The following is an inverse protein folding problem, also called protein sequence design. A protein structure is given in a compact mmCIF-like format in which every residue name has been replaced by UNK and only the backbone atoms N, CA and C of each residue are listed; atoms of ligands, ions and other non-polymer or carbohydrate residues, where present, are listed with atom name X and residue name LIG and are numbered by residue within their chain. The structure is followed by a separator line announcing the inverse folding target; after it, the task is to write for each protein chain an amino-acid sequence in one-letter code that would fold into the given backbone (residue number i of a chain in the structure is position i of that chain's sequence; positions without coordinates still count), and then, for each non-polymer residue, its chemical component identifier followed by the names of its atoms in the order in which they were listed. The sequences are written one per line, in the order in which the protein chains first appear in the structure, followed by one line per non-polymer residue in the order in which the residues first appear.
data_IF_041041104278
#
_entry.id   IF_041041104278
#
_cell.length_a   1.000
_cell.length_b   1.000
_cell.length_c   1.000
_cell.angle_alpha   90.00
_cell.angle_beta   90.00
_cell.angle_gamma   90.00
#
_symmetry.space_group_name_H-M   'P 1'
#
loop_
_entity.id
_entity.type
_entity.pdbx_description
1 polymer ?
#
# COMPACT_ATOMS: atom_id res chain seq x y z
N UNK A 1 27.01 -14.54 -40.60
CA UNK A 1 25.70 -14.32 -39.76
C UNK A 1 26.00 -15.24 -38.34
N UNK A 2 26.35 -16.83 -38.31
CA UNK A 2 26.18 -17.58 -37.15
C UNK A 2 27.48 -17.42 -36.24
N UNK A 3 28.28 -17.03 -36.47
CA UNK A 3 29.83 -16.81 -35.70
C UNK A 3 29.85 -15.44 -34.85
N UNK A 4 29.13 -14.54 -35.68
CA UNK A 4 28.46 -12.97 -34.67
C UNK A 4 27.98 -13.63 -33.19
N UNK A 5 26.69 -14.87 -33.67
CA UNK A 5 26.47 -14.92 -32.40
C UNK A 5 26.53 -16.29 -31.33
N UNK A 6 27.69 -16.79 -31.56
CA UNK A 6 28.67 -17.41 -30.62
C UNK A 6 29.65 -16.65 -29.98
N UNK A 7 30.16 -14.94 -30.53
CA UNK A 7 30.64 -14.51 -29.75
C UNK A 7 30.11 -13.75 -28.82
N UNK A 8 29.00 -13.43 -29.00
CA UNK A 8 28.00 -12.86 -28.35
C UNK A 8 27.08 -13.88 -26.74
N UNK A 9 27.32 -14.72 -27.18
CA UNK A 9 26.66 -16.04 -26.11
C UNK A 9 28.21 -16.33 -25.32
N UNK A 10 29.60 -16.29 -26.01
CA UNK A 10 30.80 -16.34 -25.47
C UNK A 10 30.78 -14.81 -24.35
N UNK A 11 30.62 -13.66 -24.78
CA UNK A 11 30.53 -12.62 -23.90
C UNK A 11 29.34 -12.40 -23.18
N UNK A 12 28.44 -12.70 -23.10
CA UNK A 12 27.26 -12.71 -22.68
C UNK A 12 27.45 -13.50 -21.17
N UNK A 13 27.94 -15.06 -21.77
CA UNK A 13 28.52 -16.02 -20.71
C UNK A 13 29.42 -15.42 -19.77
N UNK A 14 30.64 -14.89 -20.43
CA UNK A 14 31.91 -14.07 -19.38
C UNK A 14 31.34 -13.02 -18.54
N UNK A 15 30.56 -12.28 -19.25
CA UNK A 15 29.65 -11.07 -18.23
C UNK A 15 28.69 -11.67 -17.06
N UNK A 16 28.03 -13.04 -17.12
CA UNK A 16 27.41 -13.35 -16.67
C UNK A 16 28.64 -14.04 -15.40
N UNK A 17 29.02 -14.68 -15.63
CA UNK A 17 30.50 -15.99 -14.83
C UNK A 17 31.02 -14.53 -14.19
N UNK A 18 31.55 -13.47 -14.66
CA UNK A 18 32.20 -12.84 -13.99
C UNK A 18 31.34 -12.00 -12.70
N UNK A 19 29.90 -11.52 -12.95
CA UNK A 19 29.14 -10.99 -12.09
C UNK A 19 28.95 -11.81 -10.97
N UNK A 20 28.51 -13.30 -11.17
CA UNK A 20 28.34 -14.36 -10.08
C UNK A 20 29.92 -14.35 -9.22
N UNK A 21 30.50 -14.41 -9.86
CA UNK A 21 32.09 -14.46 -8.80
C UNK A 21 31.98 -13.47 -7.95
N UNK A 22 31.97 -12.19 -8.32
CA UNK A 22 32.06 -10.51 -7.86
C UNK A 22 30.69 -10.45 -6.64
N UNK A 23 29.80 -11.12 -7.16
CA UNK A 23 28.59 -11.03 -6.10
C UNK A 23 29.33 -12.27 -4.91
N UNK A 24 29.69 -12.82 -5.27
CA UNK A 24 30.08 -14.74 -4.38
C UNK A 24 30.96 -13.85 -3.61
N UNK A 25 32.53 -13.45 -4.21
CA UNK A 25 33.17 -12.52 -3.57
C UNK A 25 32.66 -11.62 -2.59
N UNK A 26 31.43 -10.51 -3.24
CA UNK A 26 31.43 -9.56 -1.88
C UNK A 26 31.03 -10.00 -1.15
N UNK A 27 29.73 -10.79 -1.10
CA UNK A 27 28.93 -11.49 0.07
C UNK A 27 29.84 -12.45 0.85
N UNK A 28 30.86 -13.17 0.80
CA UNK A 28 31.51 -13.92 1.61
C UNK A 28 33.03 -13.25 2.33
N UNK A 29 33.07 -12.04 1.61
CA UNK A 29 34.62 -11.24 2.07
C UNK A 29 34.16 -10.17 2.86
N UNK A 30 32.83 -10.05 3.11
CA UNK A 30 32.06 -8.71 3.53
C UNK A 30 32.54 -7.24 3.18
N UNK A 31 33.12 -7.41 1.19
CA UNK A 31 33.48 -5.73 1.03
C UNK A 31 32.97 -4.87 0.98
N UNK A 32 31.00 -5.45 1.24
CA UNK A 32 29.82 -4.51 0.81
C UNK A 32 29.62 -4.05 -0.16
N UNK A 33 30.58 -3.46 -1.64
CA UNK A 33 31.26 -2.69 -2.01
C UNK A 33 29.66 -2.39 -3.21
N UNK A 34 29.14 -4.18 -3.77
CA UNK A 34 28.13 -4.09 -4.46
C UNK A 34 26.93 -3.49 -3.80
N UNK A 35 26.51 -4.09 -2.34
CA UNK A 35 25.43 -3.84 -1.94
C UNK A 35 25.82 -1.93 -1.57
N UNK A 36 26.75 -1.45 -1.11
CA UNK A 36 26.76 -0.04 -0.98
C UNK A 36 26.67 0.80 -2.50
N UNK A 37 27.03 0.46 -3.47
CA UNK A 37 26.73 0.73 -5.28
C UNK A 37 25.42 0.87 -5.43
N UNK A 38 24.43 -0.33 -4.84
CA UNK A 38 22.97 -0.39 -4.76
C UNK A 38 22.03 0.35 -4.38
N UNK A 39 22.78 0.38 -3.23
CA UNK A 39 21.71 1.50 -1.84
C UNK A 39 22.14 3.02 -2.38
N UNK A 40 23.29 3.19 -3.21
CA UNK A 40 23.62 4.41 -3.52
C UNK A 40 23.03 5.35 -4.75
N UNK A 41 23.30 3.93 -6.10
CA UNK A 41 22.29 4.13 -7.31
C UNK A 41 20.34 4.14 -6.89
N UNK A 42 20.21 3.17 -5.46
CA UNK A 42 18.52 3.63 -5.70
C UNK A 42 18.42 4.77 -4.89
N UNK A 43 19.29 5.57 -3.84
CA UNK A 43 19.57 6.61 -3.15
C UNK A 43 19.18 7.81 -4.10
N UNK A 44 19.76 7.87 -4.93
CA UNK A 44 20.18 8.68 -6.26
C UNK A 44 19.07 8.59 -7.21
N UNK A 45 18.70 7.41 -7.80
CA UNK A 45 17.30 7.25 -8.20
C UNK A 45 15.82 7.35 -7.71
N UNK A 46 15.36 7.57 -6.37
CA UNK A 46 14.81 7.51 -5.67
C UNK A 46 13.89 8.51 -5.92
N UNK A 47 14.29 10.24 -6.17
CA UNK A 47 13.21 11.28 -6.53
C UNK A 47 12.48 10.45 -7.99
N UNK A 48 13.20 10.04 -9.12
CA UNK A 48 12.62 9.60 -10.38
C UNK A 48 11.60 8.29 -10.07
N UNK A 49 12.19 7.34 -9.00
CA UNK A 49 11.30 6.26 -8.51
C UNK A 49 10.37 6.83 -8.20
N UNK A 50 9.78 7.82 -7.33
CA UNK A 50 8.72 8.66 -6.42
C UNK A 50 7.99 9.19 -7.52
N UNK A 51 8.39 10.07 -8.53
CA UNK A 51 8.44 10.70 -9.72
C UNK A 51 7.21 9.96 -11.14
N UNK A 52 7.65 8.53 -11.29
CA UNK A 52 7.13 7.67 -12.30
C UNK A 52 6.04 7.44 -11.41
N UNK A 53 5.92 6.93 -10.27
CA UNK A 53 4.73 6.67 -8.71
C UNK A 53 3.82 7.39 -9.37
N UNK A 54 3.94 8.66 -8.70
CA UNK A 54 3.37 9.28 -8.59
C UNK A 54 2.38 9.78 -10.01
N UNK A 55 3.07 9.82 -11.41
CA UNK A 55 2.78 9.76 -12.49
C UNK A 55 2.16 8.75 -12.90
N UNK A 56 2.58 7.69 -12.82
CA UNK A 56 1.04 6.58 -12.45
C UNK A 56 0.19 6.45 -11.79
N UNK A 57 -0.25 6.90 -10.44
CA UNK A 57 -1.03 6.89 -9.72
C UNK A 57 -2.08 7.76 -9.97
N UNK A 58 -1.34 9.52 -10.11
CA UNK A 58 -2.02 9.96 -10.51
C UNK A 58 -2.79 10.28 -11.69
N UNK A 59 -2.28 10.02 -12.83
CA UNK A 59 -2.87 9.71 -14.71
C UNK A 59 -4.53 8.91 -14.36
N UNK A 60 -4.80 8.81 -13.37
CA UNK A 60 -6.63 8.45 -13.81
C UNK A 60 -7.23 9.43 -13.14
N UNK A 61 -6.83 10.15 -12.26
CA UNK A 61 -7.13 11.53 -11.63
C UNK A 61 -6.99 12.45 -12.91
N UNK A 62 -5.78 13.00 -13.46
CA UNK A 62 -5.84 13.50 -14.19
C UNK A 62 -6.14 13.55 -15.74
N UNK A 63 -6.50 12.39 -16.25
CA UNK A 63 -7.42 12.25 -17.07
C UNK A 63 -8.66 12.08 -17.12
N UNK A 64 -9.03 12.50 -15.55
CA UNK A 64 -10.71 12.73 -15.45
C UNK A 64 -10.97 13.83 -15.42
N UNK A 65 -10.16 14.94 -14.41
CA UNK A 65 -10.39 16.34 -15.55
C UNK A 65 -10.02 16.46 -16.27
N UNK A 66 -9.32 16.12 -17.18
CA UNK A 66 -8.81 16.49 -18.86
C UNK A 66 -9.72 16.46 -19.48
N UNK A 67 -10.87 15.29 -19.30
CA UNK A 67 -11.80 15.19 -20.06
C UNK A 67 -13.45 15.72 -19.81
N UNK A 68 -13.09 16.27 -18.40
CA UNK A 68 -13.76 17.56 -17.96
C UNK A 68 -13.93 18.90 -18.20
N UNK A 69 -12.50 19.36 -18.21
CA UNK A 69 -12.48 20.61 -18.62
C UNK A 69 -12.29 20.98 -20.21
N UNK A 70 -11.68 19.91 -20.71
CA UNK A 70 -12.09 19.51 -22.38
C UNK A 70 -13.43 19.83 -22.64
N UNK A 71 -14.44 19.18 -22.16
CA UNK A 71 -15.69 19.09 -22.01
C UNK A 71 -16.16 20.85 -21.80
N UNK A 72 -15.57 21.73 -20.77
CA UNK A 72 -16.48 23.20 -20.74
C UNK A 72 -15.78 23.58 -21.12
N UNK A 73 -14.27 23.68 -21.78
CA UNK A 73 -13.63 24.46 -22.71
C UNK A 73 -12.73 24.29 -24.19
N UNK A 74 -14.16 23.49 -24.97
CA UNK A 74 -13.59 22.83 -26.08
C UNK A 74 -12.37 24.25 -27.24
N UNK A 75 -13.00 25.27 -27.11
CA UNK A 75 -11.86 25.82 -28.13
C UNK A 75 -10.85 26.08 -27.32
N UNK A 76 -10.30 25.49 -26.22
CA UNK A 76 -8.76 25.53 -25.65
C UNK A 76 -8.05 24.64 -26.20
N UNK A 77 -6.49 24.38 -26.15
CA UNK A 77 -5.11 23.87 -26.66
C UNK A 77 -5.76 22.40 -25.80
N UNK A 78 -5.74 21.11 -26.45
CA UNK A 78 -5.48 20.66 -25.66
C UNK A 78 -4.53 20.21 -24.90
N UNK A 79 -2.99 20.83 -24.94
CA UNK A 79 -2.51 20.96 -24.18
C UNK A 79 -1.86 21.70 -23.18
N UNK A 80 -2.80 22.89 -23.36
CA UNK A 80 -2.90 23.75 -21.86
C UNK A 80 -4.02 22.87 -20.89
N UNK A 81 -4.76 22.10 -21.87
CA UNK A 81 -6.07 21.66 -20.72
C UNK A 81 -5.57 20.91 -20.08
N UNK A 82 -4.28 19.98 -20.55
CA UNK A 82 -3.65 18.68 -20.37
C UNK A 82 -3.10 19.68 -18.60
N UNK A 83 -2.45 20.60 -18.81
CA UNK A 83 -1.36 21.64 -17.90
C UNK A 83 -2.66 21.79 -17.01
N UNK A 84 -3.70 22.51 -16.93
CA UNK A 84 -4.11 22.52 -16.35
C UNK A 84 -4.98 21.30 -15.54
N UNK A 85 -5.16 20.63 -16.20
CA UNK A 85 -5.81 19.20 -14.92
C UNK A 85 -4.28 18.56 -14.31
N UNK A 86 -3.17 18.71 -14.62
CA UNK A 86 -2.05 18.17 -13.71
C UNK A 86 -2.11 18.87 -12.62
N UNK A 87 -2.08 20.31 -12.53
CA UNK A 87 -2.32 21.36 -12.26
C UNK A 87 -3.35 21.18 -10.85
N UNK A 88 -4.55 21.10 -11.50
CA UNK A 88 -5.99 20.64 -10.53
C UNK A 88 -5.53 19.71 -9.51
N UNK A 89 -5.18 19.16 -10.16
CA UNK A 89 -4.82 17.25 -9.72
C UNK A 89 -3.91 17.77 -8.61
N UNK A 90 -2.80 17.95 -8.69
CA UNK A 90 -2.04 18.18 -7.62
C UNK A 90 -2.52 19.35 -6.68
N UNK A 91 -2.89 20.42 -6.82
CA UNK A 91 -3.42 21.10 -5.49
C UNK A 91 -4.44 20.75 -5.11
N UNK A 92 -5.40 19.60 -5.95
CA UNK A 92 -6.24 18.84 -4.90
C UNK A 92 -5.46 17.74 -3.68
N UNK A 93 -4.71 16.98 -3.95
CA UNK A 93 -3.79 15.62 -3.72
C UNK A 93 -2.98 16.68 -2.42
N UNK A 94 -2.57 17.85 -2.75
CA UNK A 94 -1.43 18.30 -1.64
C UNK A 94 -2.87 19.34 -0.74
N UNK A 95 -3.61 19.36 -1.21
CA UNK A 95 -4.78 20.08 -0.32
C UNK A 95 -5.47 19.05 0.97
N UNK A 96 -5.58 17.91 -0.29
CA UNK A 96 -6.42 16.83 1.18
C UNK A 96 -5.50 16.19 2.14
N UNK A 97 -3.93 15.93 1.84
CA UNK A 97 -3.07 15.88 2.01
C UNK A 97 -2.92 17.26 3.86
N UNK A 98 -2.72 18.01 3.38
CA UNK A 98 -2.61 19.31 4.22
C UNK A 98 -4.09 19.23 5.30
N UNK A 99 -5.00 19.57 4.66
CA UNK A 99 -6.61 19.07 5.06
C UNK A 99 -6.22 18.04 6.13
N UNK A 100 -6.07 16.78 5.58
CA UNK A 100 -5.82 15.86 6.87
C UNK A 100 -4.89 16.10 7.90
N UNK A 101 -3.46 15.98 7.66
CA UNK A 101 -2.79 16.45 8.89
C UNK A 101 -3.24 17.92 9.57
N UNK A 102 -3.41 19.01 9.31
CA UNK A 102 -4.14 20.34 9.78
C UNK A 102 -4.94 19.93 10.91
N UNK A 103 -5.66 18.43 10.66
CA UNK A 103 -6.77 18.45 11.03
C UNK A 103 -6.68 17.41 12.09
N UNK A 104 -6.10 15.96 12.25
CA UNK A 104 -5.58 14.95 12.79
C UNK A 104 -4.26 15.39 13.94
N UNK A 105 -3.40 16.07 13.35
CA UNK A 105 -2.30 16.22 14.43
C UNK A 105 -3.25 17.25 15.87
N UNK A 106 -3.55 18.04 15.13
CA UNK A 106 -4.22 18.94 16.60
C UNK A 106 -4.70 18.34 17.48
N UNK A 107 -5.89 17.43 16.77
CA UNK A 107 -6.76 16.64 17.54
C UNK A 107 -6.16 15.37 18.11
N UNK A 108 -4.60 14.52 17.78
CA UNK A 108 -4.71 13.94 18.56
C UNK A 108 -3.68 13.92 19.09
N UNK A 109 -2.98 15.37 19.08
CA UNK A 109 -2.43 16.15 20.48
C UNK A 109 -3.10 16.87 21.67
N UNK A 110 -4.41 16.84 21.22
CA UNK A 110 -5.07 17.74 22.38
C UNK A 110 -5.98 16.28 22.86
N UNK A 111 -6.39 15.30 22.54
CA UNK A 111 -6.87 14.07 22.79
C UNK A 111 -5.90 13.31 23.39
N UNK A 112 -4.92 13.41 23.19
CA UNK A 112 -3.46 12.84 24.37
C UNK A 112 -3.49 13.54 25.63
N UNK A 113 -3.69 14.80 25.64
CA UNK A 113 -3.59 15.83 26.83
C UNK A 113 -4.63 15.12 27.96
N UNK A 114 -6.09 14.81 27.11
CA UNK A 114 -7.10 15.01 27.37
C UNK A 114 -7.13 13.45 28.04
N UNK A 115 -6.50 12.62 27.81
CA UNK A 115 -6.33 11.07 27.96
C UNK A 115 -5.38 11.20 29.28
N UNK A 116 -4.30 11.69 29.28
CA UNK A 116 -3.24 12.12 30.35
C UNK A 116 -3.82 12.80 31.52
N UNK A 117 -4.61 13.79 31.51
CA UNK A 117 -5.19 14.61 32.57
C UNK A 117 -6.63 13.57 33.11
N UNK A 118 -7.02 13.03 32.24
CA UNK A 118 -8.26 12.05 33.51
C UNK A 118 -8.31 10.44 33.10
N UNK A 119 -6.78 10.29 32.87
CA UNK A 119 -6.70 8.32 33.05
C UNK A 119 -6.60 8.12 34.74
N UNK A 120 -6.35 9.04 35.74
CA UNK A 120 -7.64 8.64 36.81
C UNK A 120 -8.41 8.15 36.93
N UNK A 121 -9.50 9.41 36.04
CA UNK A 121 -10.88 9.42 36.68
C UNK A 121 -11.05 8.06 35.41
N UNK A 122 -10.76 7.66 34.16
CA UNK A 122 -11.15 6.23 33.42
C UNK A 122 -10.28 5.42 34.17
N UNK A 123 -9.21 5.19 35.00
CA UNK A 123 -9.00 4.09 35.89
C UNK A 123 -10.32 3.83 36.99
N UNK A 124 -10.62 5.09 37.54
CA UNK A 124 -11.75 5.18 38.56
C UNK A 124 -12.79 4.45 38.45
N UNK A 125 -13.57 4.97 37.02
CA UNK A 125 -14.33 4.39 36.55
C UNK A 125 -14.36 2.72 35.97
N UNK A 126 -13.34 2.40 35.26
CA UNK A 126 -13.19 1.09 35.22
C UNK A 126 -12.94 0.23 36.64
N UNK A 127 -12.03 0.78 37.55
CA UNK A 127 -11.99 0.10 39.07
C UNK A 127 -13.07 -0.30 39.66
N UNK A 128 -14.51 0.39 39.42
CA UNK A 128 -15.74 0.82 40.38
C UNK A 128 -16.84 0.16 39.48
N UNK A 129 -16.46 -0.16 38.23
CA UNK A 129 -16.91 -1.02 37.36
C UNK A 129 -16.89 -2.52 37.39
N UNK A 130 -15.40 -3.33 37.95
CA UNK A 130 -15.14 -4.15 37.72
C UNK A 130 -15.37 -4.39 39.33
N UNK A 131 -15.22 -3.51 40.35
CA UNK A 131 -15.51 -3.84 41.63
C UNK A 131 -17.37 -3.97 41.85
N UNK A 132 -18.10 -3.44 40.88
CA UNK A 132 -19.38 -3.83 41.41
C UNK A 132 -19.91 -5.06 40.19
N UNK A 133 -18.99 -5.79 39.31
CA UNK A 133 -19.45 -6.98 39.20
C UNK A 133 -19.04 -8.23 39.89
N UNK A 134 -17.89 -7.91 40.40
CA UNK A 134 -17.39 -8.83 41.88
C UNK A 134 -18.72 -8.34 43.20
N UNK A 135 -18.87 -7.48 43.65
CA UNK A 135 -19.78 -7.28 44.77
C UNK A 135 -21.17 -7.80 44.41
N UNK A 136 -21.73 -7.75 43.84
CA UNK A 136 -23.05 -8.12 42.89
C UNK A 136 -22.78 -9.56 42.25
N UNK A 137 -21.81 -10.63 42.85
CA UNK A 137 -21.73 -12.18 42.52
C UNK A 137 -21.84 -12.22 40.83
N UNK A 138 -21.93 -11.32 39.93
CA UNK A 138 -22.52 -11.90 38.63
C UNK A 138 -22.04 -12.49 37.86
N UNK A 139 -20.20 -13.04 38.08
CA UNK A 139 -19.42 -13.22 37.23
C UNK A 139 -18.46 -14.21 38.25
N UNK A 140 -18.06 -13.86 39.37
CA UNK A 140 -17.39 -14.63 40.72
C UNK A 140 -17.78 -15.11 41.75
N UNK A 141 -18.10 -16.41 42.09
CA UNK A 141 -18.28 -16.44 43.44
C UNK A 141 -17.26 -17.25 44.75
N UNK A 142 -16.31 -16.85 44.13
CA UNK A 142 -15.16 -17.21 45.57
C UNK A 142 -14.29 -15.72 45.18
N UNK A 143 -14.25 -15.18 46.68
CA UNK A 143 -13.50 -14.24 47.02
C UNK A 143 -11.89 -14.29 46.66
N UNK A 144 -11.32 -15.62 46.49
CA UNK A 144 -10.00 -15.13 45.87
C UNK A 144 -9.49 -14.92 44.80
N UNK A 145 -10.55 -14.97 43.71
CA UNK A 145 -10.60 -14.70 42.32
C UNK A 145 -10.76 -13.41 42.14
N UNK A 146 -12.11 -12.33 43.13
CA UNK A 146 -11.70 -10.89 43.12
C UNK A 146 -10.54 -9.98 43.54
N UNK A 147 -9.87 -10.46 44.51
CA UNK A 147 -8.65 -10.08 45.40
C UNK A 147 -7.83 -10.30 43.97
N UNK A 148 -7.73 -11.29 43.61
CA UNK A 148 -6.30 -10.83 42.81
C UNK A 148 -6.84 -10.52 41.19
N UNK A 149 -7.66 -10.60 40.93
CA UNK A 149 -8.18 -9.86 39.94
C UNK A 149 -7.98 -8.08 40.08
N UNK A 150 -8.02 -7.59 41.49
CA UNK A 150 -8.28 -6.56 42.03
C UNK A 150 -6.85 -5.63 41.88
N UNK A 151 -6.19 -6.69 41.98
CA UNK A 151 -4.38 -6.64 42.18
C UNK A 151 -3.84 -6.59 40.93
N UNK A 152 -4.26 -7.62 40.10
CA UNK A 152 -3.81 -7.63 38.53
C UNK A 152 -4.20 -6.14 38.07
N UNK A 153 -5.51 -5.62 38.01
CA UNK A 153 -5.52 -4.32 37.54
C UNK A 153 -4.89 -3.17 38.47
N UNK A 154 -4.21 -2.52 39.95
CA UNK A 154 -3.76 -2.09 39.87
C UNK A 154 -2.31 -2.69 39.48
N UNK A 155 -1.87 -3.70 39.66
CA UNK A 155 -0.18 -3.82 39.18
C UNK A 155 -0.22 -3.50 37.39
N UNK A 156 -0.94 -3.89 36.59
CA UNK A 156 -1.68 -3.18 35.38
C UNK A 156 -1.55 -1.49 35.28
N UNK A 157 -2.34 -0.84 35.93
CA UNK A 157 -2.79 0.19 35.74
C UNK A 157 -0.96 1.40 36.48
N UNK A 158 -0.47 0.83 37.16
CA UNK A 158 1.23 1.12 37.64
C UNK A 158 2.23 0.89 35.91
N UNK A 159 1.81 -0.08 35.56
CA UNK A 159 2.60 -0.11 34.68
C UNK A 159 2.41 0.48 33.33
N UNK A 160 1.06 1.10 33.22
CA UNK A 160 0.11 1.26 32.66
C UNK A 160 0.50 2.94 32.08
N UNK A 161 0.86 3.59 33.61
CA UNK A 161 1.23 5.14 34.15
C UNK A 161 2.26 5.33 33.81
N UNK A 162 3.43 4.38 34.06
CA UNK A 162 4.45 4.15 33.85
C UNK A 162 5.00 4.08 32.57
N UNK A 163 4.28 3.70 31.42
CA UNK A 163 4.80 3.46 30.09
C UNK A 163 4.00 4.76 29.43
N UNK A 164 2.97 5.42 30.08
CA UNK A 164 2.62 6.33 29.09
C UNK A 164 3.60 7.70 29.74
N UNK A 165 3.89 7.48 30.60
CA UNK A 165 4.70 8.55 31.54
C UNK A 165 6.20 8.82 31.39
N UNK A 166 6.56 7.46 30.99
CA UNK A 166 8.02 7.58 31.07
C UNK A 166 8.28 6.89 29.46
N UNK A 167 7.41 6.86 28.84
CA UNK A 167 7.56 6.23 27.83
C UNK A 167 6.82 7.07 26.13
N UNK A 168 5.63 7.19 26.18
CA UNK A 168 4.58 7.37 25.05
C UNK A 168 5.03 8.81 25.73
N UNK A 169 4.66 9.43 26.12
CA UNK A 169 4.78 11.21 26.69
C UNK A 169 6.15 11.86 25.98
N UNK A 170 7.80 10.89 26.77
CA UNK A 170 8.76 11.71 25.94
C UNK A 170 9.17 11.08 24.53
N UNK A 171 8.36 10.01 24.05
CA UNK A 171 8.74 9.75 22.82
C UNK A 171 7.75 10.63 21.89
N UNK A 172 6.41 10.86 22.32
CA UNK A 172 5.77 11.53 21.70
C UNK A 172 6.85 13.08 21.17
N UNK A 173 7.12 13.40 22.40
CA UNK A 173 8.03 14.48 22.25
C UNK A 173 9.09 14.91 21.91
N UNK A 174 9.92 13.97 21.59
CA UNK A 174 10.71 13.64 20.93
C UNK A 174 10.61 13.23 19.35
N UNK A 175 9.32 12.57 19.16
CA UNK A 175 8.84 12.49 17.79
C UNK A 175 8.38 13.89 17.21
N UNK A 176 7.84 14.94 17.97
CA UNK A 176 7.38 16.07 17.62
C UNK A 176 9.30 16.73 17.45
N UNK A 177 10.02 16.90 18.75
CA UNK A 177 11.38 17.45 18.30
C UNK A 177 12.33 16.68 17.42
N UNK A 178 12.17 15.16 16.71
CA UNK A 178 12.66 14.97 15.90
C UNK A 178 12.17 15.44 14.53
N UNK A 179 11.03 15.66 14.19
CA UNK A 179 10.20 16.54 13.41
C UNK A 179 10.94 17.83 13.37
N UNK A 180 11.45 18.02 14.42
CA UNK A 180 12.02 19.89 14.94
C UNK A 180 13.32 19.45 14.11
N UNK A 181 14.52 18.44 15.03
CA UNK A 181 15.35 18.12 14.94
C UNK A 181 16.08 17.28 13.80
N UNK A 182 15.43 16.56 12.99
CA UNK A 182 15.60 15.64 11.92
C UNK A 182 15.71 16.80 10.76
N UNK A 183 15.52 18.06 10.84
CA UNK A 183 15.19 18.97 9.85
C UNK A 183 16.24 19.08 8.29
N UNK A 184 17.22 18.25 8.32
CA UNK A 184 18.11 17.46 7.34
C UNK A 184 17.71 16.48 6.70
N UNK A 185 16.56 15.64 7.71
CA UNK A 185 16.25 13.94 7.19
C UNK A 185 14.75 14.67 6.00
N UNK A 186 14.04 15.74 6.85
CA UNK A 186 12.62 16.36 6.18
C UNK A 186 13.20 17.09 5.23
N UNK A 187 14.15 18.07 5.11
CA UNK A 187 14.67 18.81 3.96
C UNK A 187 14.80 17.66 2.86
N UNK A 188 15.63 16.50 3.01
CA UNK A 188 16.30 15.64 1.97
C UNK A 188 14.60 14.88 1.46
N UNK A 189 13.92 14.70 2.04
CA UNK A 189 12.64 14.03 2.27
C UNK A 189 11.47 14.80 1.00
N UNK A 190 11.65 16.34 1.96
CA UNK A 190 10.97 17.06 0.95
C UNK A 190 11.57 17.81 -0.84
N UNK A 191 13.04 17.67 -0.61
CA UNK A 191 13.93 18.01 -1.74
C UNK A 191 13.19 16.49 -2.82
N UNK A 192 13.29 15.13 -2.44
CA UNK A 192 13.24 14.00 -3.18
C UNK A 192 11.60 14.48 -4.00
N UNK A 193 10.57 14.56 -2.79
CA UNK A 193 9.15 14.72 -3.15
C UNK A 193 9.18 16.04 -4.16
N UNK A 194 9.85 17.16 -4.26
CA UNK A 194 9.96 18.00 -4.61
C UNK A 194 10.10 17.46 -5.96
N UNK A 195 11.40 16.81 -6.41
CA UNK A 195 12.05 16.35 -7.69
C UNK A 195 10.76 15.33 -7.96
N UNK A 196 10.63 14.29 -7.36
CA UNK A 196 9.60 13.23 -7.93
C UNK A 196 7.99 14.26 -8.42
N UNK A 197 7.60 15.26 -7.24
CA UNK A 197 6.69 15.97 -8.49
C UNK A 197 6.99 16.77 -9.56
N UNK A 198 8.25 17.46 -9.79
CA UNK A 198 8.47 18.02 -10.94
C UNK A 198 8.63 17.11 -11.85
N UNK A 199 9.03 15.73 -11.63
CA UNK A 199 9.34 14.56 -13.00
C UNK A 199 8.34 13.67 -13.17
N UNK A 200 7.10 14.01 -11.87
CA UNK A 200 5.42 13.56 -11.89
C UNK A 200 4.96 14.25 -13.21
N UNK A 201 4.48 15.56 -13.34
CA UNK A 201 4.19 16.72 -14.08
C UNK A 201 4.71 16.89 -15.14
N UNK A 202 6.14 16.32 -15.84
CA UNK A 202 6.69 16.31 -17.06
C UNK A 202 6.26 14.92 -17.13
N UNK A 203 6.33 14.14 -17.06
CA UNK A 203 5.69 12.44 -17.25
C UNK A 203 4.07 12.72 -17.71
N UNK A 204 3.03 12.97 -16.66
CA UNK A 204 2.23 13.29 -17.31
C UNK A 204 1.74 14.14 -18.38
N UNK A 205 2.71 14.91 -18.44
CA UNK A 205 2.37 16.37 -19.82
C UNK A 205 3.06 15.94 -20.90
N UNK A 206 4.04 15.14 -21.14
CA UNK A 206 4.07 14.24 -22.39
C UNK A 206 4.29 12.71 -22.60
N UNK A 207 3.02 11.61 -21.59
CA UNK A 207 3.25 10.79 -21.74
C UNK A 207 2.82 10.26 -22.95
N UNK A 208 2.55 10.51 -23.93
CA UNK A 208 2.15 10.41 -25.17
C UNK A 208 3.46 9.91 -26.30
N UNK A 209 4.65 11.43 -25.98
CA UNK A 209 5.64 11.32 -26.35
C UNK A 209 6.66 10.13 -26.17
N UNK A 210 6.51 9.71 -24.42
CA UNK A 210 7.19 9.19 -24.42
C UNK A 210 7.28 7.79 -24.55
N UNK A 211 5.97 7.11 -24.76
CA UNK A 211 5.19 6.03 -25.39
C UNK A 211 5.43 5.70 -26.85
N UNK A 212 5.52 6.90 -27.55
CA UNK A 212 6.16 6.52 -29.01
C UNK A 212 7.41 6.84 -29.14
N UNK A 213 8.53 7.69 -27.91
CA UNK A 213 9.85 7.26 -28.06
C UNK A 213 10.02 5.75 -27.96
N UNK A 214 9.64 5.48 -26.89
CA UNK A 214 9.99 3.90 -26.72
C UNK A 214 9.37 2.82 -27.38
N UNK A 215 8.25 2.84 -27.69
CA UNK A 215 7.52 2.09 -29.01
C UNK A 215 8.86 2.10 -30.42
N UNK A 216 9.10 3.00 -30.60
CA UNK A 216 10.69 3.49 -31.28
C UNK A 216 11.81 2.89 -31.32
N UNK A 217 12.17 2.78 -30.14
CA UNK A 217 13.89 2.73 -29.56
C UNK A 217 12.97 0.96 -29.60
N UNK A 218 11.92 0.26 -29.40
CA UNK A 218 12.08 -1.19 -29.39
C UNK A 218 11.57 -1.67 -30.37
N UNK A 219 11.19 -0.88 -31.55
CA UNK A 219 11.35 -1.42 -32.61
C UNK A 219 12.60 -1.50 -33.57
N UNK A 220 13.35 -0.71 -32.90
CA UNK A 220 14.54 -0.35 -33.81
C UNK A 220 15.68 -1.75 -33.50
N UNK A 221 15.59 -1.94 -32.20
CA UNK A 221 16.29 -3.35 -31.38
C UNK A 221 16.01 -4.30 -31.39
N UNK A 222 14.42 -4.84 -31.49
CA UNK A 222 13.74 -6.04 -31.55
C UNK A 222 13.25 -6.59 -33.13
N UNK A 223 13.48 -7.84 -33.35
CA UNK A 223 12.53 -7.99 -34.78
C UNK A 223 11.46 -8.16 -34.53
N UNK A 224 10.58 -7.58 -35.54
CA UNK A 224 8.95 -7.71 -35.95
C UNK A 224 7.97 -8.28 -34.48
N UNK A 225 8.72 -10.15 -34.57
CA UNK A 225 7.98 -11.03 -33.60
C UNK A 225 8.01 -10.79 -32.05
N UNK A 226 9.71 -10.39 -31.58
CA UNK A 226 9.70 -10.06 -30.40
C UNK A 226 8.75 -8.88 -30.15
N UNK A 227 9.41 -7.95 -30.89
CA UNK A 227 8.58 -6.44 -30.80
C UNK A 227 6.74 -6.67 -30.43
N UNK A 228 6.41 -7.32 -31.37
CA UNK A 228 4.60 -7.00 -30.96
C UNK A 228 4.30 -8.12 -30.17
N UNK A 229 5.43 -9.28 -29.17
CA UNK A 229 4.77 -10.09 -27.86
C UNK A 229 5.47 -8.76 -26.65
N UNK A 230 6.20 -8.07 -27.05
CA UNK A 230 6.79 -7.12 -26.10
C UNK A 230 5.39 -6.16 -25.44
N UNK A 231 5.20 -5.48 -26.72
CA UNK A 231 3.74 -4.55 -26.89
C UNK A 231 2.96 -5.33 -26.02
N UNK A 232 2.36 -6.16 -26.45
CA UNK A 232 1.71 -7.36 -25.46
C UNK A 232 1.28 -6.90 -24.22
N UNK A 233 2.84 -7.72 -23.89
CA UNK A 233 2.74 -8.03 -22.45
C UNK A 233 3.08 -6.85 -21.61
N UNK A 234 3.68 -5.29 -22.30
CA UNK A 234 3.40 -4.21 -21.90
C UNK A 234 2.08 -3.54 -21.55
N UNK A 235 0.88 -3.43 -22.86
CA UNK A 235 -0.39 -3.35 -22.75
C UNK A 235 -1.02 -3.99 -21.46
N UNK A 236 -0.52 -5.79 -21.17
CA UNK A 236 -1.55 -6.56 -20.15
C UNK A 236 -1.01 -5.93 -19.09
N UNK A 237 0.60 -5.26 -19.19
CA UNK A 237 0.91 -4.98 -17.81
C UNK A 237 0.62 -3.61 -17.45
N UNK A 238 -0.04 -2.70 -18.56
CA UNK A 238 -1.10 -1.33 -17.99
C UNK A 238 -1.92 -1.67 -17.99
N UNK A 239 -2.69 -2.55 -18.33
CA UNK A 239 -4.27 -3.64 -18.16
C UNK A 239 -4.23 -3.24 -16.66
N UNK A 240 -3.35 -4.04 -16.01
CA UNK A 240 -3.52 -4.97 -14.57
C UNK A 240 -2.72 -3.56 -13.69
N UNK A 241 -2.29 -2.95 -13.93
CA UNK A 241 -1.65 -1.76 -12.61
C UNK A 241 -2.90 -0.52 -12.99
N UNK A 242 -3.32 -0.36 -14.25
CA UNK A 242 -4.76 0.98 -14.44
C UNK A 242 -5.79 0.20 -14.05
N UNK A 243 -5.92 -1.15 -14.27
CA UNK A 243 -6.90 -1.30 -13.53
C UNK A 243 -7.12 -1.77 -11.76
N UNK A 244 -5.77 -2.26 -11.58
CA UNK A 244 -5.58 -1.86 -9.66
C UNK A 244 -5.82 -1.01 -9.54
N UNK A 245 -4.81 0.37 -9.96
CA UNK A 245 -4.63 1.74 -9.16
C UNK A 245 -6.18 2.21 -8.88
N UNK A 246 -7.35 2.14 -10.37
CA UNK A 246 -8.42 2.84 -10.57
C UNK A 246 -9.49 2.25 -9.57
N UNK A 247 -9.50 0.65 -9.67
CA UNK A 247 -10.20 0.05 -8.57
C UNK A 247 -10.06 0.48 -7.04
N UNK A 248 -8.84 0.67 -6.64
CA UNK A 248 -8.71 1.13 -5.43
C UNK A 248 -8.86 2.10 -5.27
N UNK A 249 -8.34 3.53 -6.01
CA UNK A 249 -9.04 4.50 -5.68
C UNK A 249 -10.15 5.06 -5.63
N UNK A 250 -11.08 4.32 -6.65
CA UNK A 250 -12.81 4.06 -6.40
C UNK A 250 -13.11 3.87 -4.97
N UNK A 251 -12.43 2.59 -4.52
CA UNK A 251 -13.29 1.84 -3.66
C UNK A 251 -12.80 2.39 -2.44
N UNK A 252 -11.87 2.81 -2.46
CA UNK A 252 -11.12 3.55 -1.04
C UNK A 252 -12.14 5.25 -0.67
N UNK A 253 -12.46 5.72 -2.26
CA UNK A 253 -13.52 6.61 -1.85
C UNK A 253 -14.49 6.15 -1.32
N UNK A 254 -15.55 4.94 -2.03
CA UNK A 254 -16.11 4.67 -1.34
C UNK A 254 -16.35 4.24 -0.05
N UNK A 255 -15.35 3.82 0.50
CA UNK A 255 -15.55 3.37 1.69
C UNK A 255 -15.51 4.78 2.89
N UNK A 256 -14.85 5.53 2.29
CA UNK A 256 -14.24 7.27 2.95
C UNK A 256 -15.75 7.34 3.22
N UNK A 257 -16.70 7.66 1.58
CA UNK A 257 -17.99 8.02 2.06
C UNK A 257 -18.93 7.70 2.98
N UNK A 258 -19.02 6.18 2.79
CA UNK A 258 -19.69 4.91 3.74
C UNK A 258 -19.39 5.73 5.22
N UNK A 259 -17.69 5.41 5.27
CA UNK A 259 -17.83 5.62 6.76
C UNK A 259 -18.13 7.20 7.17
N UNK A 260 -18.27 7.97 6.28
CA UNK A 260 -18.48 9.44 6.97
C UNK A 260 -20.20 9.21 6.79
N UNK A 261 -21.07 8.43 5.94
CA UNK A 261 -22.64 8.18 6.08
C UNK A 261 -22.83 7.95 7.48
N UNK A 262 -21.80 6.82 7.78
CA UNK A 262 -22.28 5.76 8.75
C UNK A 262 -22.32 6.76 9.92
N UNK A 263 -20.98 6.89 10.55
CA UNK A 263 -20.25 7.85 11.43
C UNK A 263 -21.59 8.36 11.76
N UNK A 264 -21.92 9.30 10.45
CA UNK A 264 -22.74 10.50 10.64
C UNK A 264 -24.09 10.20 11.60
N UNK A 265 -24.62 9.03 11.02
CA UNK A 265 -25.61 8.78 11.68
C UNK A 265 -25.71 8.22 12.96
N UNK A 266 -24.86 7.56 12.98
CA UNK A 266 -24.30 6.75 14.16
C UNK A 266 -24.25 8.39 15.56
N UNK A 267 -23.70 9.00 14.88
CA UNK A 267 -22.76 10.24 15.92
C UNK A 267 -21.75 10.49 16.27
N UNK A 268 -20.82 9.29 15.89
CA UNK A 268 -19.64 9.31 15.90
C UNK A 268 -18.85 10.85 16.10
N UNK A 269 -18.16 10.55 17.21
CA UNK A 269 -17.12 11.91 17.37
C UNK A 269 -16.29 11.84 16.28
N UNK A 270 -15.43 13.13 15.90
CA UNK A 270 -14.46 13.16 14.57
C UNK A 270 -15.04 12.72 13.49
N UNK A 271 -16.21 12.24 13.09
CA UNK A 271 -16.67 11.82 11.99
C UNK A 271 -16.17 12.31 10.46
N UNK A 272 -15.93 13.75 10.46
CA UNK A 272 -15.33 13.63 9.23
C UNK A 272 -13.48 13.23 8.91
N UNK A 273 -12.61 13.76 10.19
CA UNK A 273 -11.24 13.10 9.98
C UNK A 273 -11.29 11.92 9.92
N UNK A 274 -12.17 11.14 10.64
CA UNK A 274 -12.20 9.65 10.70
C UNK A 274 -12.90 8.93 9.60
N UNK A 275 -13.41 9.33 8.51
CA UNK A 275 -13.70 9.17 7.73
C UNK A 275 -12.93 9.46 6.35
N UNK A 276 -12.36 10.49 6.15
CA UNK A 276 -11.27 10.76 5.58
C UNK A 276 -10.06 9.87 5.42
N UNK A 277 -9.76 9.47 7.39
CA UNK A 277 -8.57 8.87 7.68
C UNK A 277 -8.78 7.70 6.94
N UNK A 278 -9.86 7.20 7.38
CA UNK A 278 -10.12 5.50 7.06
C UNK A 278 -10.31 5.30 5.20
N UNK A 279 -11.00 6.17 4.66
CA UNK A 279 -10.67 6.33 3.57
C UNK A 279 -9.56 6.80 2.33
N UNK A 280 -8.43 7.37 3.09
CA UNK A 280 -7.66 7.76 2.41
C UNK A 280 -5.85 5.96 2.68
N UNK A 281 -6.45 5.77 4.12
CA UNK A 281 -5.56 4.72 4.38
C UNK A 281 -5.98 3.31 3.64
N UNK A 282 -7.77 3.27 3.25
CA UNK A 282 -7.66 1.91 2.51
C UNK A 282 -7.26 1.68 1.03
N UNK A 283 -6.36 3.00 1.08
CA UNK A 283 -6.03 2.87 -0.68
C UNK A 283 -4.37 1.65 -0.54
N UNK A 284 -4.03 1.60 0.79
CA UNK A 284 -2.92 0.21 1.16
C UNK A 284 -3.96 -0.95 0.99
N UNK A 285 -3.57 -2.00 0.28
CA UNK A 285 -4.32 -3.39 0.46
C UNK A 285 -4.41 -4.13 1.95
N UNK A 286 -5.14 -4.79 2.75
CA UNK A 286 -4.71 -5.20 3.88
C UNK A 286 -4.69 -4.51 4.85
N UNK A 287 -3.56 -3.74 4.98
CA UNK A 287 -3.19 -2.81 5.94
C UNK A 287 -4.27 -1.33 6.18
N UNK A 288 -4.24 -1.29 4.72
CA UNK A 288 -4.81 0.36 4.92
C UNK A 288 -6.08 0.20 6.04
N UNK A 289 -7.20 -0.40 6.17
CA UNK A 289 -8.33 -0.35 7.24
C UNK A 289 -7.65 -0.93 8.67
N UNK A 290 -6.58 -1.39 8.70
CA UNK A 290 -5.90 -1.62 10.32
C UNK A 290 -5.37 0.31 10.74
N UNK A 291 -4.78 0.60 9.81
CA UNK A 291 -4.08 1.99 9.54
C UNK A 291 -5.20 2.93 10.16
N UNK A 292 -6.60 3.00 9.14
CA UNK A 292 -7.61 4.16 9.63
C UNK A 292 -8.24 3.53 10.95
N UNK A 293 -8.67 2.45 10.94
CA UNK A 293 -9.39 1.99 12.20
C UNK A 293 -8.67 2.09 14.04
N UNK A 294 -7.23 1.90 14.02
CA UNK A 294 -6.92 1.97 14.98
C UNK A 294 -6.59 3.24 15.46
N UNK A 295 -6.06 4.11 14.98
CA UNK A 295 -6.22 5.33 15.49
C UNK A 295 -7.59 5.68 15.90
N UNK A 296 -8.40 5.81 14.58
CA UNK A 296 -9.86 6.36 14.88
C UNK A 296 -10.60 5.56 15.98
N UNK A 297 -10.68 4.46 15.98
CA UNK A 297 -10.82 3.60 17.58
C UNK A 297 -10.59 4.64 18.40
N UNK A 298 -9.14 5.05 18.97
CA UNK A 298 -8.48 5.49 20.13
C UNK A 298 -9.06 6.91 19.98
N UNK A 299 -9.25 7.33 19.24
CA UNK A 299 -9.50 8.70 19.25
C UNK A 299 -10.93 8.87 20.03
N UNK A 300 -11.70 7.99 19.46
CA UNK A 300 -13.28 7.99 20.14
C UNK A 300 -13.44 6.97 21.51
N UNK A 301 -11.78 6.41 21.62
CA UNK A 301 -12.22 5.79 23.01
C UNK A 301 -12.16 6.87 24.19
N UNK A 302 -10.92 7.89 23.62
CA UNK A 302 -10.42 9.29 24.59
C UNK A 302 -11.80 9.44 24.96
N UNK A 303 -13.13 9.41 24.13
CA UNK A 303 -13.84 10.59 24.59
C UNK A 303 -15.23 9.92 24.99
N UNK A 304 -15.56 8.26 24.56
CA UNK A 304 -16.66 7.27 24.97
C UNK A 304 -15.78 5.98 24.67
N UNK A 305 -15.71 5.05 25.97
CA UNK A 305 -15.62 3.95 25.97
C UNK A 305 -16.80 2.65 25.10
N UNK A 306 -17.84 3.76 25.53
CA UNK A 306 -19.19 2.66 24.86
C UNK A 306 -19.09 3.12 23.29
N UNK A 307 -18.75 4.38 22.78
CA UNK A 307 -18.98 4.66 21.37
C UNK A 307 -18.08 3.98 20.80
N UNK A 308 -16.67 4.05 21.29
CA UNK A 308 -15.66 3.11 20.60
C UNK A 308 -15.97 1.61 20.07
N UNK A 309 -16.40 0.97 21.62
CA UNK A 309 -16.82 -0.57 20.96
C UNK A 309 -17.87 -0.60 19.94
N UNK A 310 -18.80 0.51 19.65
CA UNK A 310 -19.82 0.45 19.06
C UNK A 310 -19.23 0.96 17.42
N UNK A 311 -18.08 1.62 17.78
CA UNK A 311 -17.34 1.88 16.12
C UNK A 311 -16.62 0.89 15.86
N UNK A 312 -15.85 0.00 16.57
CA UNK A 312 -15.01 -0.86 16.44
C UNK A 312 -15.55 -2.05 15.44
N UNK A 313 -17.32 -2.84 16.18
CA UNK A 313 -18.10 -3.45 15.37
C UNK A 313 -18.46 -2.47 14.37
N UNK A 314 -18.85 -1.53 14.08
CA UNK A 314 -19.22 -0.35 12.61
C UNK A 314 -17.88 -0.90 11.80
N UNK A 315 -16.64 -0.87 12.06
CA UNK A 315 -15.45 -1.04 11.32
C UNK A 315 -15.45 -2.21 10.91
N UNK A 316 -15.56 -3.03 11.61
CA UNK A 316 -15.33 -4.82 11.47
C UNK A 316 -16.66 -4.85 10.01
N UNK A 317 -17.71 -4.31 10.53
CA UNK A 317 -18.78 -4.74 9.29
C UNK A 317 -18.65 -4.45 8.08
N UNK A 318 -17.83 -3.05 8.45
CA UNK A 318 -17.59 -1.91 7.04
C UNK A 318 -16.70 -2.77 6.22
N UNK A 319 -15.69 -3.06 6.41
CA UNK A 319 -14.48 -4.32 6.32
C UNK A 319 -14.82 -5.52 5.52
N UNK A 320 -15.51 -5.76 6.32
CA UNK A 320 -16.18 -7.20 5.41
C UNK A 320 -17.17 -7.03 4.89
N UNK A 321 -18.07 -5.58 4.33
CA UNK A 321 -18.28 -5.07 3.15
C UNK A 321 -17.79 -4.98 2.12
N UNK A 322 -16.70 -4.60 2.54
CA UNK A 322 -15.28 -3.89 1.59
C UNK A 322 -14.79 -5.53 0.92
N UNK A 323 -14.27 -6.70 1.73
CA UNK A 323 -13.60 -7.62 1.34
C UNK A 323 -14.47 -8.18 0.47
N UNK A 324 -15.92 -8.81 0.87
CA UNK A 324 -16.87 -9.26 0.02
C UNK A 324 -17.57 -9.07 -0.87
N UNK A 325 -17.89 -7.78 -0.46
CA UNK A 325 -18.59 -7.35 -1.67
C UNK A 325 -18.08 -6.12 -2.55
N UNK A 326 -17.41 -5.34 -2.22
CA UNK A 326 -17.11 -3.72 -2.78
C UNK A 326 -15.97 -4.19 -3.36
N UNK A 327 -14.91 -5.19 -2.98
CA UNK A 327 -13.61 -5.37 -3.23
C UNK A 327 -13.75 -6.22 -4.32
N UNK A 328 -14.30 -6.99 -4.47
CA UNK A 328 -14.73 -8.09 -5.44
C UNK A 328 -15.20 -7.68 -6.74
N UNK A 329 -15.90 -6.67 -6.79
CA UNK A 329 -17.05 -5.80 -7.87
C UNK A 329 -16.53 -5.15 -8.31
N UNK A 330 -15.46 -3.93 -7.24
CA UNK A 330 -14.55 -2.86 -8.03
C UNK A 330 -13.45 -3.36 -8.50
N UNK A 331 -12.75 -3.93 -8.36
CA UNK A 331 -11.26 -4.51 -8.53
C UNK A 331 -11.70 -6.21 -9.57
N UNK A 332 -12.32 -6.60 -9.04
CA UNK A 332 -13.00 -7.72 -10.01
C UNK A 332 -11.66 -8.67 -10.19
N UNK A 333 -11.85 -9.39 -11.48
CA UNK A 333 -10.37 -10.32 -11.95
C UNK A 333 -9.05 -9.61 -12.15
N UNK A 334 -9.38 -7.58 -12.04
CA UNK A 334 -7.98 -7.21 -12.39
C UNK A 334 -6.70 -7.75 -11.58
N UNK A 335 -6.39 -8.29 -10.93
CA UNK A 335 -5.04 -9.05 -10.89
C UNK A 335 -5.02 -10.38 -11.28
N UNK A 336 -6.27 -11.47 -11.05
CA UNK A 336 -6.15 -12.69 -11.42
C UNK A 336 -5.49 -13.55 -10.53
N UNK A 337 -4.55 -12.68 -9.64
CA UNK A 337 -4.28 -14.06 -8.53
C UNK A 337 -4.97 -13.95 -7.07
N UNK A 338 -4.72 -15.30 -6.59
CA UNK A 338 -5.24 -15.99 -4.75
C UNK A 338 -4.90 -14.65 -4.16
N UNK A 339 -5.98 -14.80 -2.99
CA UNK A 339 -5.48 -14.04 -1.77
C UNK A 339 -4.35 -14.19 -1.15
N UNK A 340 -3.96 -15.60 -1.08
CA UNK A 340 -2.32 -15.91 -0.60
C UNK A 340 -1.25 -14.88 -0.98
N UNK A 341 -1.16 -15.03 -2.82
CA UNK A 341 -0.56 -14.36 -3.20
C UNK A 341 -0.22 -12.71 -3.27
N UNK A 342 -1.58 -11.95 -2.82
CA UNK A 342 -2.31 -10.94 -2.63
C UNK A 342 -0.85 -10.92 -1.10
N UNK A 343 -1.29 -11.30 -0.45
CA UNK A 343 -0.53 -10.94 1.38
C UNK A 343 1.21 -11.82 1.29
N UNK A 344 1.20 -12.28 -0.14
CA UNK A 344 2.77 -12.81 -0.27
C UNK A 344 3.69 -11.23 -0.99
N UNK A 345 2.86 -10.55 -2.00
CA UNK A 345 3.10 -9.45 -2.93
C UNK A 345 3.24 -8.31 -1.69
N UNK A 346 2.23 -7.78 -0.72
CA UNK A 346 2.50 -6.85 0.47
C UNK A 346 3.65 -6.70 0.98
N UNK A 347 3.61 -7.87 1.61
CA UNK A 347 4.91 -8.36 2.62
C UNK A 347 5.78 -8.46 1.83
N UNK A 348 6.34 -9.09 0.36
CA UNK A 348 7.59 -9.22 -0.20
C UNK A 348 7.47 -7.20 -0.16
N UNK A 349 6.42 -6.92 -1.23
CA UNK A 349 6.86 -4.93 -1.63
C UNK A 349 7.64 -4.16 -0.62
N UNK A 350 6.33 -4.63 0.75
CA UNK A 350 6.84 -3.77 1.70
C UNK A 350 7.99 -3.61 2.52
N UNK A 351 8.41 -5.33 2.35
CA UNK A 351 9.54 -4.99 2.72
C UNK A 351 11.37 -3.77 2.15
N UNK A 352 10.69 -4.02 0.48
CA UNK A 352 11.50 -3.20 -0.37
C UNK A 352 11.74 -1.63 -0.71
N UNK A 353 9.94 -1.63 -0.88
CA UNK A 353 9.78 0.20 -1.25
C UNK A 353 8.38 0.67 0.05
N UNK A 354 8.73 -0.11 1.62
CA UNK A 354 7.54 0.46 2.84
C UNK A 354 6.33 0.43 1.88
N UNK A 355 5.41 1.56 2.34
CA UNK A 355 4.33 1.57 2.04
C UNK A 355 3.92 1.94 0.72
N UNK A 356 4.72 2.31 0.06
CA UNK A 356 4.26 2.20 -1.78
C UNK A 356 4.64 1.05 -2.24
N UNK A 357 5.76 0.63 -1.51
CA UNK A 357 5.70 -1.19 -2.31
C UNK A 357 5.17 -2.04 -1.61
N UNK A 358 4.23 -1.90 -0.76
CA UNK A 358 3.08 -2.59 -0.06
C UNK A 358 1.78 -2.37 -0.74
N UNK A 359 1.58 -1.26 -1.35
CA UNK A 359 0.61 -0.90 -2.71
C UNK A 359 0.84 -1.30 -4.26
N UNK A 360 2.13 -1.34 -4.67
CA UNK A 360 2.51 -1.63 -5.77
C UNK A 360 2.66 -3.05 -5.61
N UNK A 361 3.10 -3.72 -4.79
CA UNK A 361 3.47 -5.32 -4.49
C UNK A 361 2.45 -5.98 -5.68
N UNK A 362 1.51 -5.39 -5.09
CA UNK A 362 -0.09 -6.49 -5.65
C UNK A 362 0.26 -6.38 -7.38
N UNK A 363 -0.02 -5.29 -8.20
CA UNK A 363 -0.01 -5.09 -9.22
C UNK A 363 1.20 -5.60 -10.12
N UNK A 364 2.57 -5.88 -9.20
CA UNK A 364 3.77 -6.05 -9.91
C UNK A 364 3.16 -7.81 -9.67
N UNK A 365 3.09 -7.94 -8.69
CA UNK A 365 2.84 -9.14 -8.34
C UNK A 365 2.01 -10.30 -9.62
N UNK A 366 1.00 -9.90 -9.70
CA UNK A 366 0.27 -9.88 -10.49
C UNK A 366 0.41 -10.18 -11.87
N UNK A 367 1.45 -8.88 -12.65
CA UNK A 367 2.44 -9.45 -14.00
C UNK A 367 3.38 -10.22 -14.17
N UNK A 368 4.28 -10.66 -12.63
CA UNK A 368 4.78 -11.69 -12.85
C UNK A 368 4.24 -12.88 -12.74
N UNK A 369 2.84 -13.11 -12.12
CA UNK A 369 2.03 -14.00 -12.78
C UNK A 369 1.41 -14.36 -13.97
N UNK A 370 1.08 -13.07 -14.41
CA UNK A 370 1.15 -13.07 -15.66
C UNK A 370 1.77 -14.02 -17.02
N UNK A 371 3.09 -13.10 -16.52
CA UNK A 371 3.99 -13.27 -17.44
C UNK A 371 4.28 -15.57 -17.25
N UNK A 372 4.27 -15.71 -16.09
CA UNK A 372 4.72 -16.92 -15.68
C UNK A 372 3.96 -17.85 -16.66
N UNK A 373 2.53 -17.86 -16.39
CA UNK A 373 1.13 -18.65 -16.80
C UNK A 373 1.43 -18.12 -18.45
N UNK A 374 1.72 -17.19 -18.63
CA UNK A 374 2.09 -17.21 -20.28
C UNK A 374 3.05 -18.06 -21.03
N UNK A 375 4.30 -17.81 -20.12
CA UNK A 375 5.14 -18.75 -20.88
C UNK A 375 4.77 -20.27 -20.33
N UNK A 376 4.18 -20.62 -19.28
CA UNK A 376 3.58 -22.32 -18.78
C UNK A 376 2.53 -22.24 -20.03
N UNK A 377 1.62 -21.91 -20.09
CA UNK A 377 0.37 -21.88 -21.53
C UNK A 377 1.14 -21.96 -22.75
N UNK A 378 2.18 -21.05 -22.89
CA UNK A 378 2.79 -21.86 -24.19
C UNK A 378 3.96 -23.22 -24.26
N UNK A 379 4.63 -23.21 -23.40
CA UNK A 379 5.22 -24.39 -23.24
C UNK A 379 3.88 -25.78 -23.43
N UNK A 380 2.82 -25.38 -22.37
CA UNK A 380 2.21 -26.48 -22.46
C UNK A 380 1.72 -27.02 -23.95
N UNK A 381 1.36 -25.99 -24.66
CA UNK A 381 0.46 -25.59 -25.98
C UNK A 381 1.61 -26.18 -27.02
N UNK A 382 2.86 -26.06 -26.78
CA UNK A 382 3.46 -26.70 -27.46
C UNK A 382 4.18 -28.59 -27.40
N UNK A 383 3.89 -28.83 -26.49
CA UNK A 383 3.95 -30.32 -25.86
C UNK A 383 2.63 -30.99 -26.08
N UNK A 384 1.49 -30.49 -26.88
CA UNK A 384 0.10 -30.98 -27.16
C UNK A 384 -0.97 -30.89 -26.01
N UNK A 385 -0.64 -30.34 -24.95
CA UNK A 385 -0.66 -30.43 -23.42
C UNK A 385 -1.70 -29.90 -23.05
N UNK A 386 -3.32 -29.75 -22.78
CA UNK A 386 -4.38 -28.58 -22.42
C UNK A 386 -4.06 -28.64 -21.32
N UNK A 387 -4.63 -27.24 -20.51
CA UNK A 387 -4.50 -27.28 -18.95
C UNK A 387 -5.27 -28.53 -18.28
N UNK A 388 -6.45 -28.92 -18.64
CA UNK A 388 -7.40 -29.70 -17.96
C UNK A 388 -6.77 -31.28 -18.15
N UNK A 389 -5.99 -31.03 -19.07
CA UNK A 389 -5.28 -32.89 -19.00
C UNK A 389 -4.12 -32.49 -17.92
N UNK A 390 -3.94 -32.09 -17.45
CA UNK A 390 -2.07 -31.81 -16.75
C UNK A 390 -2.91 -31.68 -15.01
N UNK A 391 -4.44 -31.41 -14.77
CA UNK A 391 -4.94 -32.02 -13.99
C UNK A 391 -5.88 -32.83 -13.43
N UNK A 392 -5.92 -34.19 -14.47
CA UNK A 392 -6.34 -35.34 -14.08
C UNK A 392 -6.14 -35.78 -13.44
N UNK A 393 -6.27 -36.33 -12.35
CA UNK A 393 -5.94 -37.89 -11.39
C UNK A 393 -5.41 -38.88 -12.42
N UNK A 394 -6.23 -39.58 -13.30
CA UNK A 394 -6.00 -40.36 -14.25
C UNK A 394 -4.47 -40.10 -15.02
N UNK A 395 -3.90 -39.00 -15.10
CA UNK A 395 -2.37 -38.67 -15.95
C UNK A 395 -1.18 -38.84 -14.47
N UNK A 396 -1.75 -38.67 -13.48
CA UNK A 396 -1.04 -39.09 -12.10
C UNK A 396 -0.53 -40.77 -11.81
N UNK A 397 -1.64 -41.32 -12.66
CA UNK A 397 -1.40 -42.88 -12.56
C UNK A 397 0.41 -42.93 -13.01
N UNK A 398 0.97 -43.99 -12.45
CA UNK A 398 2.35 -44.73 -12.82
C UNK A 398 1.82 -45.16 -14.44
N UNK A 399 2.29 -44.60 -15.20
CA UNK A 399 2.30 -45.12 -16.35
C UNK A 399 2.80 -46.95 -16.33
N UNK A 400 1.94 -47.62 -16.75
CA UNK A 400 2.03 -49.24 -16.40
C UNK A 400 3.52 -49.44 -17.43
N UNK A 401 4.19 -49.71 -16.98
CA UNK A 401 5.56 -50.26 -17.55
C UNK A 401 4.56 -51.72 -18.85
N UNK A 402 4.24 -51.39 -19.96
CA UNK A 402 4.43 -52.13 -20.83
C UNK A 402 5.58 -53.63 -20.87
N UNK A 403 5.16 -54.20 -20.01
CA UNK A 403 6.19 -55.22 -20.16
C UNK A 403 6.25 -55.84 -21.88
N UNK A 404 7.31 -56.13 -22.41
CA UNK A 404 7.28 -56.76 -23.63
C UNK A 404 8.16 -58.19 -23.27
#
# INVERSE_FOLDING_TARGET
MKQNKTYLHLGVTLIVSACAVLMFYDTFFQSRVLLDFFDKLMQVLSPVIYGLVFAYLLAPIVDFFDRYIQKGLPKVKSSLVRGLSILVTWICVIALIYLMFSILIPELVDSMKTLADNFESYYKTVYNWVNSLVENQTIFSDDIYSDQLLSALNGYYDKLVKWVTDTVIPQAQVAIVAVTGGIWSVVIFLKNLLIGMMISVYLLARKESFAKQSKKILYAILPETPYRRTLRAVAEADRIFSGFVRGKLLDSLIIGILCFICCSIFKFPYTPIISVFVGVTNIIPIFGPFLGAIPSAFLILLVSPKQCLYFILFIIALQQFDGNILGPKILGKSTGISSFWVIVAIVVGGGFGGVLGMFLGVPIFACISSLVNWFTNRSLTKKGVTDDAMFDPALAAPLDEKKD
#
